data_IF_577914349198
#
_entry.id   IF_577914349198
#
_cell.length_a   1.000
_cell.length_b   1.000
_cell.length_c   1.000
_cell.angle_alpha   90.00
_cell.angle_beta   90.00
_cell.angle_gamma   90.00
#
_symmetry.space_group_name_H-M   'P 1'
#
loop_
_entity.id
_entity.type
_entity.pdbx_description
1 polymer ?
#
# COMPACT_ATOMS: atom_id res chain seq x y z
N UNK A 1 2.97 -14.78 -2.05
CA UNK A 1 1.69 -13.85 -2.41
C UNK A 1 1.44 -12.49 -1.90
N UNK A 2 2.09 -11.43 -1.88
CA UNK A 2 2.17 -10.19 -1.06
C UNK A 2 0.65 -10.00 -1.24
N UNK A 3 -0.01 -9.92 -0.42
CA UNK A 3 -1.45 -9.31 0.05
C UNK A 3 -1.73 -7.77 -0.51
N UNK A 4 -1.11 -7.58 -1.46
CA UNK A 4 -1.47 -6.28 -1.80
C UNK A 4 -3.49 -6.34 -1.92
N UNK A 5 -3.95 -6.41 -1.40
CA UNK A 5 -5.43 -6.96 -1.13
C UNK A 5 -6.43 -5.23 -1.43
N UNK A 6 -7.16 -4.81 -2.03
CA UNK A 6 -8.07 -3.91 -1.71
C UNK A 6 -8.43 -3.76 -0.31
N UNK A 7 -8.90 -5.06 0.40
CA UNK A 7 -8.97 -4.65 1.74
C UNK A 7 -7.96 -4.17 2.58
N UNK A 8 -6.82 -4.66 2.11
CA UNK A 8 -5.98 -3.46 2.81
C UNK A 8 -6.14 -1.97 2.31
N UNK A 9 -6.48 -1.27 1.51
CA UNK A 9 -7.20 -0.26 1.06
C UNK A 9 -8.01 0.27 1.91
N UNK A 10 -9.20 -0.54 1.69
CA UNK A 10 -10.24 -0.26 2.66
C UNK A 10 -10.20 -0.07 4.48
N UNK A 11 -9.08 -0.87 4.38
CA UNK A 11 -8.71 -1.14 6.00
C UNK A 11 -8.32 0.34 6.37
N UNK A 12 -7.37 0.85 5.33
CA UNK A 12 -6.13 2.03 5.79
C UNK A 12 -7.38 3.30 5.49
N UNK A 13 -8.56 3.10 4.73
CA UNK A 13 -9.06 4.70 4.44
C UNK A 13 -10.14 4.22 5.75
N UNK A 14 -10.50 3.44 5.99
CA UNK A 14 -11.86 2.99 7.41
C UNK A 14 -10.92 3.14 8.47
N UNK A 15 -9.53 3.20 8.96
CA UNK A 15 -8.73 3.63 9.96
C UNK A 15 -8.95 5.09 9.76
N UNK A 16 -8.59 5.81 9.26
CA UNK A 16 -7.83 6.86 8.83
C UNK A 16 -9.17 8.16 8.67
N UNK A 17 -10.24 7.51 8.43
CA UNK A 17 -11.24 7.99 7.92
C UNK A 17 -11.96 8.29 9.75
N UNK A 18 -11.75 6.90 10.30
CA UNK A 18 -12.59 6.75 12.09
C UNK A 18 -11.70 8.03 12.48
N UNK A 19 -10.72 8.80 12.10
CA UNK A 19 -9.78 9.46 13.21
C UNK A 19 -8.80 8.62 13.81
N UNK A 20 -8.16 7.18 13.63
CA UNK A 20 -7.02 6.45 13.96
C UNK A 20 -5.85 6.20 13.29
N UNK A 21 -5.03 6.28 13.76
CA UNK A 21 -3.63 6.04 13.25
C UNK A 21 -3.44 4.85 12.67
N UNK A 22 -3.17 4.78 11.04
CA UNK A 22 -2.85 4.16 10.57
C UNK A 22 -1.56 3.77 10.85
N UNK A 23 -0.83 2.34 10.73
CA UNK A 23 0.69 1.84 11.11
C UNK A 23 0.90 0.68 9.99
N UNK A 24 0.76 1.05 8.89
CA UNK A 24 1.22 0.08 8.11
C UNK A 24 2.79 -0.62 7.88
N UNK A 25 2.57 -1.79 7.96
CA UNK A 25 3.94 -2.96 8.22
C UNK A 25 4.18 -3.35 6.95
N UNK A 26 5.68 -4.02 7.10
CA UNK A 26 6.32 -5.38 6.16
C UNK A 26 6.45 -6.42 6.45
N UNK A 27 5.27 -6.79 6.38
CA UNK A 27 4.69 -8.43 6.47
C UNK A 27 5.92 -9.39 6.34
N UNK A 28 6.50 -8.94 5.62
CA UNK A 28 8.19 -9.78 5.61
C UNK A 28 9.26 -10.01 6.68
N UNK A 29 9.01 -9.02 7.35
CA UNK A 29 9.74 -8.79 8.46
C UNK A 29 9.54 -10.08 9.45
N UNK A 30 10.76 -10.37 10.37
CA UNK A 30 10.44 -11.52 10.95
C UNK A 30 9.51 -10.93 12.28
N UNK A 31 9.14 -12.23 12.61
CA UNK A 31 7.99 -11.82 13.72
C UNK A 31 8.15 -11.14 14.98
N UNK A 32 9.46 -11.14 15.51
CA UNK A 32 10.39 -10.52 16.55
C UNK A 32 10.25 -9.48 16.29
N UNK A 33 10.49 -8.74 15.34
CA UNK A 33 10.54 -7.15 14.54
C UNK A 33 9.17 -6.30 14.85
N UNK A 34 8.64 -7.07 13.94
CA UNK A 34 6.86 -6.95 13.81
C UNK A 34 6.75 -6.64 15.19
N UNK A 35 6.44 -7.19 15.92
CA UNK A 35 6.00 -6.91 17.72
C UNK A 35 6.80 -6.61 18.24
N UNK A 36 7.97 -5.83 17.74
CA UNK A 36 8.32 -4.32 18.16
C UNK A 36 7.99 -3.37 17.79
N UNK A 37 7.93 -3.34 16.47
CA UNK A 37 7.52 -2.14 15.96
C UNK A 37 5.40 -1.77 16.40
N UNK A 38 4.99 -3.33 16.80
CA UNK A 38 3.45 -3.06 17.11
C UNK A 38 3.85 -2.45 18.39
N UNK A 39 4.33 -2.82 19.26
CA UNK A 39 4.70 -2.40 20.52
C UNK A 39 4.61 -0.89 20.97
N UNK A 40 6.22 -0.37 20.22
CA UNK A 40 6.19 0.66 20.11
C UNK A 40 5.29 1.60 19.39
N UNK A 41 5.03 1.31 18.39
CA UNK A 41 3.79 1.92 18.38
C UNK A 41 1.79 2.27 18.48
N UNK A 42 2.17 1.54 19.89
CA UNK A 42 0.93 1.21 20.75
C UNK A 42 0.12 0.73 19.88
N UNK A 43 0.04 -0.01 19.21
CA UNK A 43 -0.87 -0.90 18.38
C UNK A 43 -2.06 -1.71 19.15
N UNK A 44 -3.04 -0.80 18.95
CA UNK A 44 -4.53 -2.14 19.75
C UNK A 44 -5.49 -2.59 18.78
N UNK A 45 -5.35 -2.47 17.42
CA UNK A 45 -5.83 -3.23 16.38
C UNK A 45 -5.00 -3.82 15.65
N UNK A 46 -4.81 -5.25 15.33
CA UNK A 46 -3.88 -5.71 14.59
C UNK A 46 -4.38 -6.20 13.13
N UNK A 47 -4.67 -5.68 12.08
CA UNK A 47 -5.45 -6.60 10.59
C UNK A 47 -4.25 -6.83 9.79
N UNK A 48 -4.52 -8.40 9.55
CA UNK A 48 -3.90 -8.86 8.73
C UNK A 48 -3.66 -10.19 8.08
N UNK A 49 -3.24 -10.91 7.28
CA UNK A 49 -3.76 -12.19 6.72
C UNK A 49 -2.88 -13.42 7.44
N UNK A 50 -3.99 -14.13 7.43
CA UNK A 50 -3.97 -15.09 8.18
C UNK A 50 -2.24 -16.13 8.20
N UNK A 51 -1.59 -15.91 6.93
CA UNK A 51 -0.60 -16.70 6.41
C UNK A 51 0.92 -16.54 7.55
N UNK A 52 0.43 -15.31 8.25
CA UNK A 52 1.57 -15.34 9.34
C UNK A 52 1.23 -15.29 11.26
N UNK A 53 0.98 -17.00 11.27
CA UNK A 53 0.23 -16.98 12.41
C UNK A 53 1.50 -16.86 13.62
N UNK A 54 2.77 -17.30 13.37
CA UNK A 54 3.56 -16.54 13.91
C UNK A 54 3.46 -15.10 14.37
N UNK A 55 3.56 -14.25 13.71
CA UNK A 55 3.17 -12.96 14.18
C UNK A 55 2.13 -12.67 14.97
N UNK A 56 1.06 -13.90 14.83
CA UNK A 56 -0.29 -13.69 15.63
C UNK A 56 0.02 -14.41 17.20
N UNK A 57 0.81 -15.26 16.93
CA UNK A 57 1.41 -15.92 18.43
C UNK A 57 2.25 -15.24 19.29
N UNK A 58 3.17 -14.26 18.42
CA UNK A 58 4.00 -13.49 19.25
C UNK A 58 3.59 -12.36 19.73
N UNK A 59 2.48 -11.82 18.94
CA UNK A 59 1.87 -10.34 19.24
C UNK A 59 1.40 -10.43 20.50
N UNK A 60 0.39 -11.66 20.43
CA UNK A 60 -0.54 -11.89 21.66
C UNK A 60 0.66 -12.08 23.25
N UNK A 61 1.15 -12.33 23.17
CA UNK A 61 2.38 -12.42 24.23
C UNK A 61 3.16 -11.43 24.39
N UNK A 62 3.77 -10.40 23.47
CA UNK A 62 4.92 -9.53 23.30
C UNK A 62 4.02 -7.89 23.25
N UNK A 63 2.83 -7.79 22.93
CA UNK A 63 2.30 -6.60 22.44
C UNK A 63 1.56 -6.42 23.72
N UNK A 64 1.49 -5.94 24.78
CA UNK A 64 0.35 -6.12 25.91
C UNK A 64 -0.54 -5.40 25.60
N UNK A 65 -0.92 -3.97 25.02
CA UNK A 65 -1.64 -2.78 24.82
C UNK A 65 -2.52 -3.47 23.21
N UNK A 66 -2.20 -4.92 22.82
CA UNK A 66 -3.00 -5.20 21.07
C UNK A 66 -4.44 -6.14 22.33
N UNK A 67 -5.19 -5.36 21.75
CA UNK A 67 -6.52 -5.89 21.89
C UNK A 67 -7.58 -6.94 21.03
N UNK A 68 -7.33 -6.37 19.90
CA UNK A 68 -7.76 -6.59 18.36
C UNK A 68 -7.19 -7.45 17.54
N UNK A 69 -7.55 -8.70 16.97
CA UNK A 69 -6.42 -9.27 15.87
C UNK A 69 -7.76 -9.54 14.65
N UNK A 70 -7.52 -9.24 13.45
CA UNK A 70 -9.03 -8.92 12.45
C UNK A 70 -7.79 -10.01 11.37
N UNK A 71 -8.31 -10.34 10.58
CA UNK A 71 -8.19 -11.11 9.55
C UNK A 71 -8.56 -11.01 8.17
N UNK A 72 -7.83 -10.05 7.38
CA UNK A 72 -8.49 -9.62 5.90
C UNK A 72 -9.00 -10.67 5.10
N UNK A 73 -8.73 -12.39 5.60
CA UNK A 73 -9.68 -13.41 5.17
C UNK A 73 -10.97 -13.47 5.59
N UNK A 74 -11.54 -13.94 4.21
CA UNK A 74 -13.40 -14.01 4.34
C UNK A 74 -13.36 -15.51 5.33
N UNK A 75 -12.87 -16.40 5.79
CA UNK A 75 -13.21 -17.23 6.83
C UNK A 75 -12.88 -17.28 7.64
N UNK A 76 -12.33 -16.34 8.09
CA UNK A 76 -11.55 -16.23 9.57
C UNK A 76 -12.45 -16.23 10.77
N UNK A 77 -12.89 -17.36 11.75
CA UNK A 77 -13.39 -17.37 12.69
C UNK A 77 -12.45 -18.53 14.09
N UNK A 78 -11.31 -18.23 13.97
CA UNK A 78 -10.89 -19.59 14.95
C UNK A 78 -10.12 -18.36 16.07
N UNK A 79 -10.88 -18.61 17.43
CA UNK A 79 -10.49 -18.21 18.71
C UNK A 79 -10.71 -16.68 18.81
N UNK A 80 -9.67 -15.82 19.02
CA UNK A 80 -10.03 -14.20 19.13
C UNK A 80 -9.72 -13.45 17.53
N UNK A 81 -9.53 -14.41 16.59
CA UNK A 81 -9.25 -13.76 15.40
C UNK A 81 -10.47 -13.47 14.53
N UNK A 82 -10.83 -11.92 14.51
CA UNK A 82 -12.26 -11.90 13.88
C UNK A 82 -12.07 -11.81 12.72
N UNK A 83 -12.46 -11.96 11.80
CA UNK A 83 -12.52 -11.63 10.16
C UNK A 83 -13.27 -10.11 9.99
N UNK A 84 -12.79 -9.69 9.39
CA UNK A 84 -12.59 -8.21 8.91
C UNK A 84 -13.74 -8.34 8.63
N UNK A 85 -14.11 -8.77 6.95
CA UNK A 85 -15.54 -9.07 6.04
C UNK A 85 -16.58 -8.98 6.92
N UNK A 86 -16.59 -10.22 7.72
CA UNK A 86 -17.57 -10.92 8.25
C UNK A 86 -17.68 -9.73 9.79
N UNK A 87 -17.13 -8.99 10.15
CA UNK A 87 -17.11 -7.89 11.04
C UNK A 87 -17.51 -6.53 10.45
N UNK A 88 -17.45 -6.18 9.41
CA UNK A 88 -18.11 -5.19 8.67
C UNK A 88 -19.34 -5.88 8.29
N UNK A 89 -19.51 -6.61 8.11
CA UNK A 89 -20.89 -7.10 7.35
C UNK A 89 -22.37 -7.42 8.51
N UNK A 90 -21.62 -7.98 9.44
CA UNK A 90 -22.70 -7.96 11.16
C UNK A 90 -22.66 -6.33 11.48
N UNK A 91 -21.97 -5.57 11.30
CA UNK A 91 -22.47 -4.03 11.64
C UNK A 91 -23.02 -3.32 10.58
N UNK A 92 -24.75 -3.75 11.55
CA UNK A 92 -25.61 -3.01 9.99
C UNK A 92 -25.23 -1.67 10.12
N UNK A 93 -24.89 -0.50 9.63
CA UNK A 93 -25.05 0.83 9.48
C UNK A 93 -26.57 1.11 9.70
N UNK A 94 -26.76 0.77 11.38
CA UNK A 94 -28.29 1.12 11.90
C UNK A 94 -28.02 3.25 11.60
N UNK A 95 -28.39 3.82 10.87
CA UNK A 95 -28.51 4.96 10.65
C UNK A 95 -28.20 5.96 12.75
N UNK A 96 -28.88 4.98 13.47
CA UNK A 96 -28.79 5.68 14.90
C UNK A 96 -27.46 4.96 15.44
N UNK A 97 -26.74 4.17 15.09
CA UNK A 97 -26.15 3.88 16.06
C UNK A 97 -24.79 4.90 16.80
N UNK A 98 -25.10 6.47 16.89
CA UNK A 98 -24.67 7.15 17.52
C UNK A 98 -23.11 7.05 17.36
N UNK A 99 -22.37 6.94 15.93
CA UNK A 99 -21.30 6.96 15.73
C UNK A 99 -20.70 8.47 15.04
N UNK A 100 -20.84 9.07 16.20
CA UNK A 100 -20.41 10.70 16.11
C UNK A 100 -19.72 10.60 14.58
N UNK A 101 -19.48 11.18 13.53
CA UNK A 101 -18.00 11.46 12.69
C UNK A 101 -17.59 12.15 13.48
N UNK A 102 -15.96 11.41 13.77
CA UNK A 102 -14.80 12.21 14.62
C UNK A 102 -14.61 13.05 13.24
N UNK A 103 -14.64 14.18 13.96
CA UNK A 103 -14.43 15.39 13.37
C UNK A 103 -12.42 15.21 13.02
N UNK A 104 -12.41 15.51 11.68
CA UNK A 104 -11.10 14.88 11.51
C UNK A 104 -10.31 16.57 11.01
N UNK A 105 -8.99 16.88 11.86
CA UNK A 105 -8.23 18.42 11.64
C UNK A 105 -7.19 17.59 10.51
N UNK A 106 -6.60 18.87 9.75
CA UNK A 106 -5.51 18.54 8.92
C UNK A 106 -4.47 17.75 9.45
N UNK A 107 -4.08 18.59 10.52
CA UNK A 107 -3.03 18.48 11.39
C UNK A 107 -3.09 16.98 12.35
N UNK A 108 -4.10 16.79 12.72
CA UNK A 108 -4.22 15.54 13.18
C UNK A 108 -3.46 13.97 12.98
N UNK A 109 -2.58 13.60 13.57
CA UNK A 109 -1.72 12.23 12.92
C UNK A 109 -2.29 11.03 12.50
N UNK A 110 -2.59 10.60 11.74
CA UNK A 110 -3.12 9.80 10.44
C UNK A 110 -2.12 8.19 10.39
N UNK A 111 -0.96 8.42 10.69
CA UNK A 111 -0.32 7.21 9.70
C UNK A 111 1.00 7.58 10.16
N UNK A 112 1.74 6.77 10.56
CA UNK A 112 2.35 5.65 11.59
C UNK A 112 3.79 4.91 10.46
N UNK A 113 4.67 5.36 9.70
CA UNK A 113 5.67 4.58 8.87
C UNK A 113 6.55 4.04 9.15
N UNK A 114 7.17 3.30 9.72
CA UNK A 114 8.51 2.72 9.78
C UNK A 114 9.90 3.15 8.34
N UNK A 115 10.85 3.15 9.07
CA UNK A 115 11.93 3.40 7.90
C UNK A 115 12.89 2.94 9.04
N UNK A 116 13.82 2.00 7.42
CA UNK A 116 15.31 1.65 8.43
C UNK A 116 16.29 2.55 8.50
N UNK A 117 16.17 2.62 9.86
CA UNK A 117 16.89 4.09 10.49
C UNK A 117 18.85 3.92 10.22
N UNK A 118 19.24 4.96 10.18
CA UNK A 118 21.08 5.19 9.42
C UNK A 118 21.83 4.25 11.43
N UNK A 119 21.00 4.04 12.30
CA UNK A 119 21.26 3.37 13.20
C UNK A 119 20.99 2.33 14.02
N UNK A 120 20.59 1.55 12.62
CA UNK A 120 20.21 0.19 13.15
C UNK A 120 18.83 -0.23 13.78
N UNK A 121 18.18 0.80 14.26
CA UNK A 121 16.73 0.60 14.87
C UNK A 121 15.51 1.95 13.70
N UNK A 122 14.64 0.74 13.26
CA UNK A 122 13.95 1.28 12.61
C UNK A 122 13.22 2.77 13.47
N UNK A 123 12.59 3.67 12.43
CA UNK A 123 12.31 4.77 12.82
C UNK A 123 10.59 4.98 12.33
N UNK A 124 9.89 5.56 13.14
CA UNK A 124 8.83 6.10 13.27
C UNK A 124 8.06 7.25 13.07
N UNK A 125 8.03 7.45 11.31
CA UNK A 125 7.91 8.89 10.77
C UNK A 125 6.40 8.78 11.33
N UNK A 126 5.73 9.88 11.93
CA UNK A 126 4.70 11.00 11.95
C UNK A 126 4.11 11.20 11.07
N UNK A 127 3.14 11.01 10.41
CA UNK A 127 2.52 11.94 9.33
C UNK A 127 0.91 12.05 9.51
N UNK A 128 0.51 13.25 9.68
CA UNK A 128 -0.63 14.19 9.57
C UNK A 128 -1.48 13.72 8.35
N UNK A 129 -2.74 13.80 8.60
CA UNK A 129 -3.52 14.17 7.09
C UNK A 129 -3.60 15.51 6.11
N UNK A 130 -2.42 16.44 6.60
CA UNK A 130 -2.25 17.56 6.14
C UNK A 130 -0.72 16.95 5.25
N UNK A 131 0.11 16.32 5.58
CA UNK A 131 1.25 15.89 4.94
C UNK A 131 0.85 14.49 3.79
N UNK A 132 -0.33 13.50 3.97
CA UNK A 132 -0.05 12.99 3.39
C UNK A 132 -1.22 13.39 1.82
N UNK A 133 -2.00 14.39 2.21
CA UNK A 133 -2.74 15.10 1.32
C UNK A 133 -1.85 15.87 0.22
N UNK A 134 -0.95 17.03 0.73
CA UNK A 134 -0.47 17.85 0.64
C UNK A 134 0.71 17.17 -0.67
N UNK A 135 1.20 15.91 -0.06
CA UNK A 135 2.40 15.11 -0.87
C UNK A 135 1.29 14.46 -1.96
N UNK A 136 0.18 14.19 -2.25
CA UNK A 136 -0.75 12.97 -2.76
C UNK A 136 -0.85 14.24 -3.96
N UNK A 137 -0.83 15.73 -4.07
CA UNK A 137 -1.62 16.57 -4.81
C UNK A 137 -0.47 17.67 -4.86
N UNK A 138 0.82 17.46 -4.88
CA UNK A 138 1.35 18.41 -5.02
C UNK A 138 2.29 18.75 -6.53
N UNK A 139 2.33 17.42 -7.33
CA UNK A 139 2.58 17.04 -8.68
C UNK A 139 1.37 17.30 -9.53
N UNK A 140 1.17 18.25 -10.61
CA UNK A 140 0.20 18.13 -11.38
C UNK A 140 0.58 17.12 -12.52
N UNK A 141 0.34 16.23 -12.40
CA UNK A 141 0.54 14.85 -13.25
C UNK A 141 -0.33 15.37 -14.62
N UNK A 142 -0.14 15.60 -15.68
CA UNK A 142 -1.11 15.91 -17.02
C UNK A 142 -1.47 14.30 -17.80
N UNK A 143 -1.96 13.62 -16.72
CA UNK A 143 -2.40 12.56 -17.33
C UNK A 143 -3.76 12.49 -18.10
N UNK A 144 -3.68 11.05 -19.29
CA UNK A 144 -5.05 11.12 -20.27
C UNK A 144 -6.47 11.13 -19.30
N UNK A 145 -7.52 11.07 -19.34
CA UNK A 145 -8.72 11.80 -19.22
C UNK A 145 -8.89 10.33 -18.32
N UNK A 146 -8.53 9.02 -18.72
CA UNK A 146 -9.01 7.65 -18.59
C UNK A 146 -7.40 7.63 -17.41
N UNK A 147 -7.51 7.53 -16.56
CA UNK A 147 -6.08 6.89 -15.87
C UNK A 147 -5.71 5.69 -15.17
N UNK A 148 -5.39 4.76 -15.99
CA UNK A 148 -5.10 3.26 -15.12
C UNK A 148 -3.09 3.35 -14.55
N UNK A 149 -3.48 2.81 -13.51
CA UNK A 149 -2.19 2.88 -12.61
C UNK A 149 -1.88 1.54 -12.41
N UNK A 150 -0.77 1.04 -12.91
CA UNK A 150 -0.51 -0.57 -12.16
C UNK A 150 0.36 0.00 -11.16
N UNK A 151 0.15 -0.63 -9.98
CA UNK A 151 0.65 -0.85 -8.66
C UNK A 151 1.60 -1.92 -8.52
N UNK A 152 3.14 -1.78 -8.91
CA UNK A 152 3.60 -2.78 -8.43
C UNK A 152 5.05 -2.79 -7.37
N UNK A 153 4.52 -1.60 -6.42
CA UNK A 153 5.40 -1.49 -5.39
C UNK A 153 4.02 -1.60 -4.07
N UNK A 154 5.49 -2.35 -2.91
CA UNK A 154 4.51 -3.03 -1.96
C UNK A 154 4.06 -1.45 -1.11
N UNK A 155 2.83 -1.80 -0.85
CA UNK A 155 1.67 -1.04 -0.28
C UNK A 155 2.12 0.16 1.07
N UNK A 156 2.76 -1.12 1.81
CA UNK A 156 3.22 -0.64 2.81
C UNK A 156 4.03 0.71 2.55
N UNK A 157 4.83 0.68 1.83
CA UNK A 157 5.69 1.95 1.58
C UNK A 157 5.52 3.33 1.37
N UNK A 158 5.80 4.13 1.58
CA UNK A 158 5.33 5.76 1.82
C UNK A 158 4.97 5.81 0.24
N UNK A 159 6.29 5.35 -0.53
CA UNK A 159 6.34 6.11 -2.11
C UNK A 159 5.05 5.37 -2.92
N UNK A 160 4.75 4.07 -2.72
CA UNK A 160 3.47 3.60 -3.54
C UNK A 160 2.29 4.10 -2.45
N UNK A 161 2.23 3.70 -1.29
CA UNK A 161 1.00 4.42 -0.48
C UNK A 161 0.68 6.16 -1.08
N UNK A 162 1.67 7.20 -1.50
CA UNK A 162 1.45 8.23 -1.99
C UNK A 162 0.64 8.72 -3.11
N UNK A 163 1.79 7.43 -3.73
CA UNK A 163 2.39 7.81 -5.23
C UNK A 163 0.98 7.24 -6.16
N UNK A 164 0.82 6.04 -5.79
CA UNK A 164 -0.15 5.18 -6.69
C UNK A 164 -1.37 5.32 -6.00
N UNK A 165 -1.75 5.19 -4.32
CA UNK A 165 -2.85 4.38 -3.86
C UNK A 165 -3.67 6.48 -3.99
N UNK A 166 -3.01 7.07 -3.05
CA UNK A 166 -3.34 8.70 -2.43
C UNK A 166 -3.23 9.23 -3.95
N UNK A 167 -2.48 9.53 -4.49
CA UNK A 167 -2.69 10.23 -5.85
C UNK A 167 -3.39 9.66 -7.21
N UNK A 168 -3.60 8.65 -7.10
CA UNK A 168 -4.30 7.34 -8.14
C UNK A 168 -6.03 8.06 -7.65
N UNK A 169 -6.18 7.67 -6.21
CA UNK A 169 -7.57 8.40 -6.01
C UNK A 169 -7.73 9.89 -6.02
N UNK A 170 -6.61 11.10 -6.04
CA UNK A 170 -7.02 12.49 -6.08
C UNK A 170 -7.40 12.64 -7.41
N UNK A 171 -6.65 11.70 -8.69
CA UNK A 171 -6.94 11.60 -10.18
C UNK A 171 -8.25 10.88 -10.87
N UNK A 172 -8.82 10.32 -9.70
CA UNK A 172 -9.97 9.48 -10.23
C UNK A 172 -9.79 8.32 -11.29
N UNK A 173 -8.21 8.04 -10.77
CA UNK A 173 -7.78 6.99 -11.52
C UNK A 173 -8.23 5.51 -11.27
N UNK A 174 -7.91 4.81 -12.19
CA UNK A 174 -8.10 2.82 -11.86
C UNK A 174 -6.25 2.58 -11.46
N UNK A 175 -6.53 2.10 -10.03
CA UNK A 175 -5.83 1.83 -9.62
C UNK A 175 -5.75 -0.11 -10.00
N UNK A 176 -4.73 -0.97 -10.31
CA UNK A 176 -4.37 -1.96 -10.91
C UNK A 176 -3.63 -2.37 -9.83
N UNK A 177 -3.58 -3.61 -9.16
CA UNK A 177 -2.84 -4.16 -7.74
C UNK A 177 -2.50 -5.60 -8.51
N UNK A 178 -0.83 -4.73 -8.38
CA UNK A 178 -0.07 -6.23 -9.20
C UNK A 178 0.28 -7.41 -7.72
N UNK A 179 -0.06 -8.40 -8.31
CA UNK A 179 -0.26 -9.40 -7.83
C UNK A 179 1.03 -10.45 -7.26
N UNK A 180 2.29 -10.19 -8.11
CA UNK A 180 3.79 -10.36 -8.49
C UNK A 180 4.69 -9.68 -8.95
N UNK A 181 5.68 -9.42 -8.79
CA UNK A 181 7.02 -8.90 -9.40
C UNK A 181 7.77 -9.88 -11.02
N UNK A 182 6.92 -11.25 -10.48
CA UNK A 182 6.97 -11.51 -11.94
C UNK A 182 6.45 -11.55 -12.51
N UNK A 183 5.04 -11.11 -12.12
CA UNK A 183 3.74 -10.97 -13.60
C UNK A 183 3.72 -9.53 -13.91
N UNK A 184 4.83 -8.88 -13.63
CA UNK A 184 4.44 -6.90 -13.90
C UNK A 184 4.46 -7.09 -15.56
N UNK A 185 5.05 -7.58 -16.35
CA UNK A 185 5.03 -7.97 -17.89
C UNK A 185 3.80 -8.51 -18.23
N UNK A 186 3.36 -9.53 -17.80
CA UNK A 186 1.75 -10.11 -17.91
C UNK A 186 0.88 -9.20 -17.96
N UNK A 187 0.60 -8.17 -16.11
CA UNK A 187 0.15 -7.25 -15.89
C UNK A 187 -0.29 -5.69 -17.06
N UNK A 188 1.22 -5.78 -17.14
CA UNK A 188 1.25 -4.40 -18.00
C UNK A 188 0.29 -4.81 -19.32
N UNK A 189 0.20 -5.84 -20.11
CA UNK A 189 -0.32 -6.33 -21.26
C UNK A 189 -1.86 -6.79 -20.95
N UNK A 190 -2.28 -6.99 -19.49
CA UNK A 190 -3.63 -7.14 -19.27
C UNK A 190 -4.80 -6.09 -18.96
N UNK A 191 -3.29 -5.30 -18.34
CA UNK A 191 -4.04 -3.78 -17.74
C UNK A 191 -4.55 -3.05 -19.07
N UNK A 192 -3.29 -2.64 -19.48
CA UNK A 192 -2.42 -1.39 -20.58
C UNK A 192 -2.55 -0.46 -19.60
N UNK A 193 -2.19 -0.36 -18.60
CA UNK A 193 -1.81 1.18 -17.85
C UNK A 193 -1.23 2.02 -18.31
N UNK A 194 -1.30 3.75 -18.02
CA UNK A 194 -1.06 4.55 -18.42
C UNK A 194 0.43 5.12 -18.02
N UNK A 195 0.54 4.56 -16.51
CA UNK A 195 1.03 4.86 -15.62
C UNK A 195 1.88 3.79 -14.46
N UNK A 196 3.41 3.52 -14.39
CA UNK A 196 3.60 2.48 -13.46
C UNK A 196 4.61 3.45 -12.56
N UNK A 197 4.77 3.09 -11.48
CA UNK A 197 5.83 3.42 -10.27
C UNK A 197 6.78 2.43 -10.35
N UNK A 198 7.80 2.58 -10.18
CA UNK A 198 8.94 1.98 -10.74
C UNK A 198 10.31 2.62 -9.32
N UNK A 199 11.14 1.78 -8.90
CA UNK A 199 12.27 1.78 -8.50
C UNK A 199 13.61 1.70 -9.09
N UNK A 200 14.60 2.47 -9.22
CA UNK A 200 15.57 2.15 -10.56
C UNK A 200 16.56 0.32 -10.88
N UNK A 201 16.30 -0.28 -9.96
CA UNK A 201 16.00 -1.49 -10.06
C UNK A 201 15.39 -2.40 -11.04
N UNK A 202 14.41 -1.64 -11.14
CA UNK A 202 13.30 -2.30 -11.42
C UNK A 202 13.15 -1.90 -13.31
N UNK A 203 13.98 -0.86 -13.14
CA UNK A 203 13.94 0.38 -14.70
C UNK A 203 15.01 -0.15 -15.15
N UNK A 204 15.99 -0.52 -14.51
CA UNK A 204 17.58 -0.95 -15.14
C UNK A 204 17.21 -2.60 -15.59
N UNK A 205 16.34 -3.00 -14.67
CA UNK A 205 16.35 -4.53 -15.69
C UNK A 205 14.79 -4.56 -16.60
N UNK A 206 14.06 -3.75 -16.76
CA UNK A 206 13.08 -3.38 -17.65
C UNK A 206 14.30 -3.50 -19.21
N UNK A 207 15.14 -2.18 -18.97
CA UNK A 207 15.97 -1.34 -19.97
C UNK A 207 17.06 -2.36 -20.59
N UNK A 208 17.44 -3.20 -19.70
CA UNK A 208 18.34 -4.65 -20.12
C UNK A 208 17.81 -5.70 -20.62
N UNK A 209 16.38 -5.41 -20.48
CA UNK A 209 15.57 -6.05 -21.80
C UNK A 209 15.61 -6.20 -23.16
N UNK A 210 15.21 -4.75 -22.75
CA UNK A 210 14.68 -4.12 -23.92
C UNK A 210 16.21 -3.19 -25.51
N UNK A 211 17.36 -4.45 -24.52
CA UNK A 211 18.84 -4.36 -24.99
C UNK A 211 18.39 -5.09 -26.18
N UNK A 212 18.16 -6.13 -26.33
CA UNK A 212 17.73 -7.63 -27.46
C UNK A 212 17.05 -6.80 -28.68
N UNK A 213 16.41 -5.48 -28.28
CA UNK A 213 15.32 -4.84 -29.18
C UNK A 213 15.53 -3.57 -29.44
N UNK A 214 16.87 -3.09 -29.09
CA UNK A 214 16.87 -1.94 -29.48
C UNK A 214 17.35 -1.38 -30.91
N UNK A 215 17.07 -1.93 -31.94
CA UNK A 215 16.93 -1.63 -33.44
C UNK A 215 15.72 -1.72 -34.13
N UNK A 216 15.24 -1.94 -33.43
CA UNK A 216 13.30 -1.62 -33.49
C UNK A 216 13.30 -0.32 -33.06
N UNK A 217 12.24 0.57 -34.01
CA UNK A 217 11.24 2.00 -33.57
C UNK A 217 10.59 1.75 -32.05
N UNK A 218 11.65 3.45 -31.55
CA UNK A 218 10.83 2.73 -29.79
C UNK A 218 9.38 2.87 -30.33
N UNK A 219 8.84 3.49 -31.02
CA UNK A 219 7.23 3.07 -30.93
C UNK A 219 6.73 1.96 -30.89
N UNK A 220 7.60 1.40 -32.07
CA UNK A 220 7.39 -0.52 -31.58
C UNK A 220 7.29 -0.91 -30.42
N UNK A 221 8.56 -0.83 -29.65
CA UNK A 221 9.04 -1.09 -29.04
C UNK A 221 8.05 -1.07 -27.59
N UNK A 222 7.94 0.35 -27.60
CA UNK A 222 7.19 1.07 -26.46
C UNK A 222 5.67 -0.04 -26.67
N UNK A 223 4.86 0.04 -27.64
CA UNK A 223 3.64 -0.63 -27.68
C UNK A 223 3.82 -2.62 -27.50
N UNK A 224 4.97 -2.75 -27.94
CA UNK A 224 5.09 -4.09 -27.82
C UNK A 224 5.44 -4.55 -26.21
N UNK A 225 5.78 -3.56 -25.42
CA UNK A 225 6.21 -3.82 -24.01
C UNK A 225 5.21 -3.47 -22.94
N UNK A 226 4.45 -2.08 -23.45
CA UNK A 226 4.04 -1.30 -22.26
C UNK A 226 2.48 -1.35 -22.79
N UNK A 227 2.24 -1.28 -23.84
CA UNK A 227 1.00 -0.79 -24.92
C UNK A 227 0.77 0.53 -25.34
N UNK A 228 -0.07 0.71 -25.99
CA UNK A 228 -0.25 1.63 -26.84
C UNK A 228 -0.80 2.85 -25.87
N UNK A 229 -1.05 2.68 -24.75
CA UNK A 229 -1.96 3.88 -23.98
C UNK A 229 -1.02 4.27 -22.87
N UNK A 230 -0.01 3.63 -22.63
CA UNK A 230 1.36 3.77 -21.79
C UNK A 230 1.94 5.23 -22.17
N UNK A 231 2.25 5.90 -20.92
CA UNK A 231 2.25 7.19 -21.16
C UNK A 231 3.60 7.19 -20.41
N UNK A 232 3.72 7.16 -18.94
CA UNK A 232 4.59 7.34 -18.15
C UNK A 232 4.90 6.54 -17.32
N UNK A 233 6.61 6.47 -16.78
CA UNK A 233 7.29 5.43 -15.29
C UNK A 233 7.75 7.16 -14.72
N UNK A 234 6.83 6.75 -13.49
CA UNK A 234 7.75 7.53 -12.19
C UNK A 234 8.66 6.61 -11.81
N UNK A 235 9.96 7.51 -11.24
CA UNK A 235 11.07 6.81 -10.72
C UNK A 235 10.91 7.30 -9.24
N UNK A 236 11.35 6.86 -8.11
CA UNK A 236 11.37 7.22 -7.25
C UNK A 236 12.08 5.81 -5.89
N UNK A 237 12.55 6.25 -4.87
CA UNK A 237 12.88 5.43 -3.85
C UNK A 237 14.51 5.25 -3.33
N UNK A 238 15.27 5.90 -4.96
CA UNK A 238 16.56 5.41 -4.95
C UNK A 238 16.85 6.41 -5.85
N UNK A 239 18.45 6.72 -6.03
CA UNK A 239 19.05 7.07 -7.80
C UNK A 239 19.09 6.42 -8.53
N UNK A 240 18.05 6.81 -9.73
CA UNK A 240 18.68 6.36 -10.56
C UNK A 240 19.59 6.68 -11.90
N UNK A 241 20.32 5.83 -12.28
CA UNK A 241 21.46 6.70 -12.81
C UNK A 241 20.96 6.58 -14.47
N UNK A 242 21.70 7.72 -15.07
CA UNK A 242 21.57 8.09 -16.44
C UNK A 242 21.59 7.23 -17.34
#
# INVERSE_FOLDING_TARGET
>A
ADPTADEWIASYFGIVDGGNVAVPLDMSLPAEELCELIDRADVTILILDEIRKDVIEAAKEKCPKLKYILSMQKEANEGNILSLTKSMMEQTIDEDTGAEKTEITPDQLCTIMFTSGTTGKSKGVMLTHRNLVENATCLDMKLPERNVILSVLPIHHAYCLSMDILKGISLGAIICINDSLMRVAKNIKLFKPNMILMVPLMIETFAKKLEDVKDLPEKVVKEAVFGSQFHTICSGGAYLNP
#
